data_IF_357263763454
#
_entry.id   IF_357263763454
#
_cell.length_a   1.000
_cell.length_b   1.000
_cell.length_c   1.000
_cell.angle_alpha   90.00
_cell.angle_beta   90.00
_cell.angle_gamma   90.00
#
_symmetry.space_group_name_H-M   'P 1'
#
loop_
_entity.id
_entity.type
_entity.pdbx_description
1 polymer ?
#
# COMPACT_ATOMS: atom_id res chain seq x y z
N UNK A 1 17.00 -5.32 0.74
CA UNK A 1 15.43 -4.45 1.86
C UNK A 1 16.82 -4.48 2.43
N UNK A 2 16.07 -3.34 3.19
CA UNK A 2 16.77 -3.10 4.75
C UNK A 2 15.38 -3.34 5.71
N UNK A 3 16.21 -3.67 6.85
CA UNK A 3 14.78 -3.32 8.15
C UNK A 3 14.42 -2.69 8.96
N UNK A 4 12.92 -2.11 8.75
CA UNK A 4 12.31 -0.28 8.75
C UNK A 4 12.02 -0.10 7.30
N UNK A 5 12.49 -0.59 6.09
CA UNK A 5 12.28 -0.26 5.15
C UNK A 5 10.33 -0.35 4.66
N UNK A 6 9.99 0.43 3.93
CA UNK A 6 8.42 0.87 3.92
C UNK A 6 8.81 0.40 2.45
N UNK A 7 7.79 -0.87 2.32
CA UNK A 7 7.31 -1.70 1.27
C UNK A 7 5.78 -1.55 0.68
N UNK A 8 6.15 -2.02 -0.65
CA UNK A 8 4.37 -2.69 -1.36
C UNK A 8 4.52 -4.05 -1.34
N UNK A 9 3.76 -4.36 -0.83
CA UNK A 9 3.60 -6.08 -0.78
C UNK A 9 2.19 -6.57 -2.10
N UNK A 10 2.91 -7.12 -2.97
CA UNK A 10 1.52 -8.48 -3.60
C UNK A 10 0.44 -8.63 -2.74
N UNK A 11 -0.89 -8.56 -2.39
CA UNK A 11 -1.47 -9.57 -1.60
C UNK A 11 -1.68 -10.99 -2.35
N UNK A 12 -1.60 -12.22 -1.36
CA UNK A 12 -1.63 -13.36 -1.65
C UNK A 12 -3.40 -13.80 -2.57
N UNK A 13 -4.27 -13.12 -1.97
CA UNK A 13 -5.41 -13.45 -2.48
C UNK A 13 -5.83 -12.91 -3.52
N UNK A 14 -5.45 -11.57 -4.19
CA UNK A 14 -5.50 -10.74 -5.21
C UNK A 14 -4.28 -10.30 -5.52
N UNK A 15 -3.40 -11.26 -6.63
CA UNK A 15 -2.53 -10.59 -6.83
C UNK A 15 -2.25 -9.21 -7.55
N UNK A 16 -3.42 -8.23 -7.99
CA UNK A 16 -3.78 -7.33 -8.56
C UNK A 16 -4.18 -6.23 -7.19
N UNK A 17 -3.68 -6.35 -5.75
CA UNK A 17 -3.71 -5.56 -5.14
C UNK A 17 -2.40 -5.19 -4.19
N UNK A 18 -2.19 -4.17 -4.06
CA UNK A 18 -0.85 -4.30 -3.14
C UNK A 18 -1.36 -3.47 -1.59
N UNK A 19 -0.87 -3.66 -0.95
CA UNK A 19 -0.45 -3.38 0.86
C UNK A 19 0.89 -3.05 1.32
N UNK A 20 0.06 -1.60 1.79
CA UNK A 20 1.68 -1.07 2.44
C UNK A 20 1.97 -1.61 3.61
N UNK A 21 3.16 -2.03 3.79
CA UNK A 21 3.97 -2.86 4.83
C UNK A 21 5.22 -2.20 5.42
N UNK A 22 6.15 -2.53 6.25
CA UNK A 22 7.03 -2.29 6.86
C UNK A 22 8.08 -3.83 6.93
N UNK A 23 8.69 -3.84 6.53
CA UNK A 23 9.89 -4.76 7.01
C UNK A 23 10.35 -4.93 8.66
N UNK A 24 10.10 -6.12 8.74
CA UNK A 24 10.54 -6.06 10.27
C UNK A 24 11.79 -6.94 10.44
N UNK A 25 12.17 -7.81 9.33
CA UNK A 25 13.61 -9.02 9.20
C UNK A 25 13.80 -9.27 7.67
N UNK A 26 14.49 -9.61 7.44
CA UNK A 26 15.16 -9.64 6.02
C UNK A 26 15.60 -10.93 5.92
N UNK A 27 15.33 -12.38 5.23
CA UNK A 27 16.07 -13.59 5.01
C UNK A 27 16.40 -13.46 3.54
N UNK A 28 17.39 -14.36 2.83
CA UNK A 28 17.68 -14.73 1.74
C UNK A 28 16.62 -14.97 0.71
N UNK A 29 15.66 -15.35 0.66
CA UNK A 29 14.27 -15.72 0.70
C UNK A 29 12.96 -15.73 0.35
N UNK A 30 12.81 -15.05 2.09
CA UNK A 30 11.70 -14.27 2.06
C UNK A 30 11.92 -12.99 3.53
N UNK A 31 10.76 -12.29 3.26
CA UNK A 31 10.58 -11.04 4.06
C UNK A 31 9.79 -11.20 4.94
N UNK A 32 9.73 -11.13 6.32
CA UNK A 32 8.77 -10.74 7.41
C UNK A 32 8.63 -9.27 6.89
N UNK A 33 7.11 -9.17 7.05
CA UNK A 33 6.71 -7.67 7.20
C UNK A 33 5.58 -7.73 8.06
N UNK A 34 5.16 -6.02 8.84
CA UNK A 34 4.38 -5.94 9.04
C UNK A 34 3.22 -5.30 8.12
N UNK A 35 2.23 -5.27 8.15
CA UNK A 35 1.04 -4.95 7.01
C UNK A 35 0.71 -3.53 7.42
N UNK A 36 0.41 -2.45 7.11
CA UNK A 36 0.10 -1.02 8.21
C UNK A 36 -1.12 -0.91 7.34
N UNK A 37 -2.48 -1.14 8.07
CA UNK A 37 -3.50 -0.91 8.06
C UNK A 37 -3.38 0.74 7.83
N UNK A 38 -3.61 1.35 6.38
CA UNK A 38 -4.08 2.17 5.92
C UNK A 38 -5.60 2.46 5.98
N UNK A 39 -6.08 2.15 7.72
CA UNK A 39 -8.10 2.35 7.41
C UNK A 39 -7.87 3.76 8.80
N UNK A 40 -8.21 4.79 8.06
CA UNK A 40 -9.11 5.74 8.51
C UNK A 40 -10.09 6.31 7.91
N UNK A 41 -10.53 5.11 7.09
CA UNK A 41 -12.43 5.47 6.44
C UNK A 41 -13.29 5.46 7.78
N UNK A 42 -13.24 6.80 7.94
CA UNK A 42 -14.21 7.15 8.56
C UNK A 42 -15.61 6.47 7.70
N UNK A 43 -16.86 5.84 8.77
CA UNK A 43 -17.64 4.92 8.12
C UNK A 43 -18.53 6.36 6.79
N UNK A 44 -18.01 6.66 5.63
CA UNK A 44 -19.18 7.02 5.00
C UNK A 44 -20.54 6.21 5.33
N UNK A 45 -21.52 7.14 5.85
CA UNK A 45 -22.30 6.85 6.31
C UNK A 45 -23.68 6.37 5.55
N UNK A 46 -23.67 5.09 4.88
CA UNK A 46 -24.22 4.00 4.27
C UNK A 46 -25.53 3.59 5.33
N UNK A 47 -26.70 4.24 5.98
CA UNK A 47 -27.70 3.90 6.58
C UNK A 47 -27.52 2.52 6.65
N UNK A 48 -27.08 1.57 7.73
CA UNK A 48 -27.61 0.26 8.05
C UNK A 48 -27.66 0.31 9.93
N UNK A 49 -28.69 0.28 10.19
CA UNK A 49 -29.36 0.17 11.02
C UNK A 49 -29.30 -1.62 11.16
N UNK A 50 -28.35 -2.09 12.42
CA UNK A 50 -28.64 -3.01 13.37
C UNK A 50 -27.76 -2.83 14.53
N UNK A 51 -28.89 -2.67 15.74
CA UNK A 51 -28.54 -3.08 16.84
C UNK A 51 -26.92 -3.09 17.54
N UNK A 52 -27.26 -2.45 19.27
CA UNK A 52 -26.43 -2.22 19.86
C UNK A 52 -26.37 -3.63 20.29
N UNK A 53 -25.07 -3.92 20.75
CA UNK A 53 -24.29 -5.03 21.17
C UNK A 53 -22.80 -4.00 22.16
N UNK A 54 -23.11 -3.75 23.39
CA UNK A 54 -21.99 -3.50 23.86
C UNK A 54 -21.09 -4.54 24.47
N UNK A 55 -19.86 -4.56 23.93
CA UNK A 55 -18.68 -5.44 24.72
C UNK A 55 -17.43 -5.20 24.31
N UNK A 56 -16.95 -4.64 25.45
CA UNK A 56 -15.19 -4.31 25.36
C UNK A 56 -14.64 -5.05 25.05
N UNK A 57 -14.01 -4.95 24.02
CA UNK A 57 -12.67 -6.20 23.71
C UNK A 57 -11.22 -4.86 23.65
N UNK A 58 -10.77 -4.32 24.61
CA UNK A 58 -9.47 -4.29 24.94
C UNK A 58 -8.54 -5.45 23.92
N UNK A 59 -9.04 -5.85 22.45
CA UNK A 59 -7.92 -6.38 21.68
C UNK A 59 -6.71 -5.42 21.44
N UNK A 60 -5.71 -5.49 22.12
CA UNK A 60 -4.63 -4.64 21.14
C UNK A 60 -4.74 -5.05 19.64
N UNK A 61 -4.37 -3.81 18.37
CA UNK A 61 -4.42 -3.95 17.17
C UNK A 61 -3.72 -4.88 16.78
N UNK A 62 -4.46 -6.13 15.80
CA UNK A 62 -3.81 -7.67 15.88
C UNK A 62 -2.68 -7.02 14.72
N UNK A 63 -1.03 -7.04 14.98
CA UNK A 63 -0.32 -6.56 14.11
C UNK A 63 -0.31 -7.99 13.33
N UNK A 64 -0.45 -7.36 11.72
CA UNK A 64 -0.63 -8.35 10.63
C UNK A 64 0.64 -8.65 10.52
N UNK A 65 0.92 -9.48 10.91
CA UNK A 65 2.48 -9.91 10.58
C UNK A 65 2.25 -11.26 9.53
N UNK A 66 2.91 -10.50 8.67
CA UNK A 66 3.45 -12.02 6.96
C UNK A 66 4.96 -12.22 6.58
N UNK A 67 4.65 -13.55 6.86
CA UNK A 67 6.54 -13.68 6.19
C UNK A 67 5.48 -13.84 4.72
N UNK A 68 6.61 -13.30 3.91
CA UNK A 68 6.23 -13.36 2.07
C UNK A 68 7.70 -13.77 1.46
N UNK A 69 6.78 -15.17 0.87
CA UNK A 69 8.41 -15.79 0.19
C UNK A 69 9.16 -14.56 -1.02
N UNK A 70 9.87 -14.20 -1.36
CA UNK A 70 10.44 -13.15 -2.18
C UNK A 70 10.19 -14.33 -3.59
N UNK A 71 9.53 -13.45 -4.73
CA UNK A 71 9.09 -13.97 -6.19
C UNK A 71 9.97 -13.35 -7.07
N UNK A 72 11.01 -13.69 -8.07
CA UNK A 72 11.77 -12.63 -9.10
C UNK A 72 11.50 -12.82 -10.40
N UNK A 73 11.81 -12.60 -10.99
CA UNK A 73 11.62 -12.86 -12.79
C UNK A 73 13.00 -13.92 -13.16
N UNK A 74 13.14 -13.43 -14.30
CA UNK A 74 14.41 -14.39 -14.69
C UNK A 74 15.53 -13.37 -15.05
N UNK A 75 15.26 -11.95 -14.83
CA UNK A 75 16.41 -11.31 -15.04
C UNK A 75 16.92 -10.45 -13.46
N UNK A 76 16.08 -11.24 -12.46
CA UNK A 76 16.37 -11.56 -11.22
C UNK A 76 15.67 -10.32 -10.73
N UNK A 77 14.85 -9.55 -10.76
CA UNK A 77 13.88 -7.94 -10.62
C UNK A 77 12.83 -8.95 -9.58
N UNK A 78 12.75 -8.73 -8.17
CA UNK A 78 11.18 -8.81 -7.05
C UNK A 78 10.42 -8.41 -7.93
N UNK A 79 9.34 -9.06 -7.46
CA UNK A 79 8.42 -8.89 -7.75
C UNK A 79 6.79 -8.54 -7.45
N UNK A 80 7.30 -9.25 -5.74
CA UNK A 80 6.11 -9.20 -5.16
C UNK A 80 6.06 -8.55 -3.85
N UNK A 81 7.53 -7.95 -3.80
CA UNK A 81 7.81 -6.48 -2.93
C UNK A 81 8.67 -5.41 -3.50
N UNK A 82 7.65 -4.28 -3.61
CA UNK A 82 8.32 -2.88 -4.34
C UNK A 82 8.86 -2.04 -3.28
N UNK A 83 9.27 -1.06 -3.73
CA UNK A 83 9.77 0.07 -2.31
C UNK A 83 8.97 0.98 -2.25
N UNK A 84 8.56 1.53 -1.03
CA UNK A 84 7.54 2.57 -1.28
C UNK A 84 7.90 3.85 -0.57
N UNK A 85 7.36 4.54 -1.32
CA UNK A 85 8.11 6.35 -1.81
C UNK A 85 7.99 6.95 -0.14
N UNK A 86 8.61 7.68 0.18
CA UNK A 86 8.47 8.51 1.37
C UNK A 86 6.77 9.44 1.48
N UNK A 87 5.88 9.23 2.41
CA UNK A 87 4.88 10.12 2.60
C UNK A 87 5.11 11.78 1.62
N UNK A 88 5.94 12.35 2.08
CA UNK A 88 5.72 13.67 1.33
C UNK A 88 6.00 13.31 0.07
N UNK A 89 5.91 12.26 -0.90
CA UNK A 89 6.25 12.07 -2.34
C UNK A 89 5.34 11.39 -3.05
N UNK A 90 4.00 11.06 -2.44
CA UNK A 90 3.06 10.44 -2.40
C UNK A 90 2.29 10.97 -3.82
N UNK A 91 2.29 12.17 -3.04
CA UNK A 91 0.87 13.33 -4.15
C UNK A 91 1.42 14.25 -4.48
N UNK A 92 2.57 13.55 -5.61
CA UNK A 92 3.42 14.34 -6.52
C UNK A 92 2.32 14.58 -7.77
N UNK A 93 1.87 15.69 -8.41
CA UNK A 93 1.13 16.16 -9.78
C UNK A 93 1.35 15.57 -11.07
N UNK A 94 2.92 15.46 -10.84
CA UNK A 94 2.78 14.30 -11.81
C UNK A 94 3.94 13.28 -11.52
N UNK A 95 3.41 11.73 -12.44
CA UNK A 95 3.75 10.37 -10.90
C UNK A 95 5.15 10.37 -12.10
N UNK A 96 6.21 10.82 -12.72
CA UNK A 96 7.00 10.96 -13.13
C UNK A 96 8.26 11.24 -12.05
N UNK A 97 8.10 12.26 -11.57
CA UNK A 97 8.85 12.75 -10.45
C UNK A 97 8.51 11.75 -9.52
N UNK A 98 7.86 10.63 -9.27
CA UNK A 98 8.15 9.92 -7.94
C UNK A 98 9.46 8.93 -7.65
N UNK A 99 10.01 8.88 -6.86
CA UNK A 99 11.84 8.59 -7.01
C UNK A 99 11.35 7.06 -7.37
N UNK A 100 10.70 5.64 -6.75
CA UNK A 100 10.17 4.75 -7.39
C UNK A 100 8.60 4.57 -8.10
N UNK A 101 9.12 4.26 -9.19
CA UNK A 101 7.66 4.79 -10.16
C UNK A 101 7.69 3.01 -10.50
N UNK A 102 6.85 2.34 -9.76
CA UNK A 102 5.67 1.28 -10.36
C UNK A 102 4.60 1.39 -10.09
N UNK A 103 4.04 0.13 -10.54
CA UNK A 103 2.49 0.20 -10.52
C UNK A 103 1.30 0.51 -8.75
N UNK A 104 2.05 -0.36 -7.92
CA UNK A 104 1.97 0.07 -6.82
C UNK A 104 1.77 1.74 -6.45
N UNK A 105 2.94 2.44 -6.81
CA UNK A 105 3.35 3.88 -6.30
C UNK A 105 1.90 4.68 -7.26
N UNK A 106 2.01 4.02 -8.38
CA UNK A 106 1.21 4.91 -9.44
C UNK A 106 -0.52 4.80 -8.83
N UNK A 107 -0.14 3.71 -8.55
CA UNK A 107 -1.97 3.02 -7.89
C UNK A 107 -2.54 3.78 -6.43
N UNK A 108 -1.25 4.07 -5.41
CA UNK A 108 -1.64 5.01 -4.40
C UNK A 108 -1.69 6.13 -4.44
N UNK A 109 -0.67 7.02 -5.47
CA UNK A 109 -1.16 8.14 -5.85
C UNK A 109 -2.01 8.52 -6.44
N UNK A 110 -2.82 7.81 -7.21
CA UNK A 110 -3.92 8.05 -7.83
C UNK A 110 -5.13 8.09 -7.07
N UNK A 111 -5.16 7.37 -5.89
CA UNK A 111 -5.83 6.79 -4.81
C UNK A 111 -5.92 8.06 -4.08
N UNK A 112 -4.68 8.49 -3.51
CA UNK A 112 -4.89 9.64 -2.43
C UNK A 112 -5.07 11.05 -3.30
N UNK A 113 -4.95 11.02 -4.54
CA UNK A 113 -5.40 12.21 -5.29
C UNK A 113 -6.71 12.01 -5.22
N UNK A 114 -7.39 11.15 -6.14
CA UNK A 114 -8.88 10.61 -6.54
C UNK A 114 -9.55 11.43 -4.82
N UNK A 115 -8.98 11.16 -3.73
CA UNK A 115 -9.72 10.82 -2.21
C UNK A 115 -9.60 12.69 -2.10
N UNK A 116 -9.07 13.09 -2.22
CA UNK A 116 -8.81 15.04 -2.15
C UNK A 116 -9.45 15.31 -3.40
N UNK A 117 -10.57 14.55 -4.04
CA UNK A 117 -10.99 15.61 -5.30
C UNK A 117 -9.54 16.02 -6.33
N UNK A 118 -8.56 15.57 -6.81
CA UNK A 118 -7.89 16.17 -7.54
C UNK A 118 -8.01 14.92 -8.67
N UNK A 119 -9.17 15.07 -9.58
CA UNK A 119 -9.25 13.51 -10.34
C UNK A 119 -7.78 14.21 -11.75
N UNK A 120 -7.27 15.02 -11.91
CA UNK A 120 -6.24 15.44 -12.96
C UNK A 120 -4.99 15.04 -12.47
N UNK A 121 -4.54 14.10 -13.12
CA UNK A 121 -2.83 13.22 -12.40
C UNK A 121 -1.98 13.03 -13.66
N UNK A 122 -1.23 14.12 -13.96
CA UNK A 122 -0.19 14.07 -14.90
C UNK A 122 0.78 12.54 -14.70
N UNK A 123 1.34 12.33 -15.66
CA UNK A 123 2.13 11.08 -15.91
C UNK A 123 3.28 11.61 -17.26
N UNK A 124 4.01 12.39 -16.97
CA UNK A 124 4.88 13.08 -17.95
C UNK A 124 3.92 13.92 -18.99
N UNK A 125 3.91 13.23 -20.40
CA UNK A 125 2.86 13.88 -21.65
C UNK A 125 1.21 13.31 -21.23
N UNK A 126 1.39 12.50 -20.65
CA UNK A 126 -0.14 12.08 -20.60
C UNK A 126 -0.77 12.30 -18.94
N UNK A 127 -2.10 13.08 -19.36
CA UNK A 127 -3.19 13.32 -18.76
C UNK A 127 -4.36 11.93 -18.31
N UNK A 128 -3.94 11.85 -16.90
CA UNK A 128 -5.12 11.07 -16.23
C UNK A 128 -6.27 11.54 -15.73
N UNK A 129 -7.72 11.73 -15.65
CA UNK A 129 -8.76 11.86 -15.39
C UNK A 129 -9.02 10.32 -14.37
N UNK A 130 -9.54 10.45 -13.08
CA UNK A 130 -9.10 9.80 -12.23
C UNK A 130 -11.21 9.83 -11.58
#
# INVERSE_FOLDING_TARGET
>A
MDKGARVWVADSTDKRVWLAARVLEVDALAVAVEIEDEWPMEPVTYLKHYDLHDDRDDADPAVLQRDVALAYTVSGECTNVLQRNMPREQDQRDLVALPHLHEASILNALRLRYERHAIYTHIGDILISD
#
